data_IF_738676369054
#
_entry.id   IF_738676369054
#
_cell.length_a   1.000
_cell.length_b   1.000
_cell.length_c   1.000
_cell.angle_alpha   90.00
_cell.angle_beta   90.00
_cell.angle_gamma   90.00
#
_symmetry.space_group_name_H-M   'P 1'
#
loop_
_entity.id
_entity.type
_entity.pdbx_description
1 polymer ?
#
# COMPACT_ATOMS: atom_id res chain seq x y z
N UNK A 1 3.80 -44.66 -13.52
CA UNK A 1 2.30 -43.40 -13.91
C UNK A 1 1.74 -42.97 -12.72
N UNK A 2 1.31 -41.55 -12.60
CA UNK A 2 0.89 -40.88 -11.71
C UNK A 2 1.57 -40.28 -11.13
N UNK A 3 2.20 -39.02 -10.60
CA UNK A 3 2.01 -37.91 -10.38
C UNK A 3 0.21 -37.40 -10.85
N UNK A 4 0.13 -37.21 -9.45
CA UNK A 4 -1.20 -35.90 -9.40
C UNK A 4 -1.85 -35.71 -8.35
N UNK A 5 -1.21 -35.38 -7.14
CA UNK A 5 -2.49 -35.19 -5.84
C UNK A 5 -1.88 -34.67 -4.22
N UNK A 6 -0.21 -33.53 -5.55
CA UNK A 6 -0.04 -32.45 -4.22
C UNK A 6 0.12 -31.36 -4.93
N UNK A 7 -1.13 -30.22 -5.12
CA UNK A 7 -1.39 -29.13 -5.82
C UNK A 7 -3.06 -28.28 -5.46
N UNK A 8 -2.94 -28.81 -4.13
CA UNK A 8 -4.32 -27.84 -2.94
C UNK A 8 -3.86 -26.63 -2.67
N UNK A 9 -2.54 -26.16 -2.95
CA UNK A 9 -2.23 -24.54 -2.50
C UNK A 9 -1.97 -23.51 -3.47
N UNK A 10 -2.04 -24.24 -4.68
CA UNK A 10 -2.02 -23.29 -6.10
C UNK A 10 -3.15 -22.62 -6.61
N UNK A 11 -3.05 -21.44 -5.93
CA UNK A 11 -4.15 -20.50 -6.33
C UNK A 11 -5.04 -19.61 -5.87
N UNK A 12 -5.07 -19.12 -4.47
CA UNK A 12 -5.86 -18.19 -4.24
C UNK A 12 -5.11 -17.33 -5.88
N UNK A 13 -6.25 -16.26 -6.88
CA UNK A 13 -5.91 -15.26 -7.37
C UNK A 13 -6.07 -14.33 -5.82
N UNK A 14 -5.22 -13.29 -5.42
CA UNK A 14 -5.40 -12.54 -4.68
C UNK A 14 -6.40 -11.90 -5.85
N UNK A 15 -7.82 -11.81 -5.08
CA UNK A 15 -8.77 -10.28 -5.59
C UNK A 15 -8.11 -9.38 -5.39
N UNK A 16 -7.12 -8.74 -6.36
CA UNK A 16 -6.48 -7.62 -6.75
C UNK A 16 -8.39 -6.88 -7.04
N UNK A 17 -8.94 -6.61 -5.56
CA UNK A 17 -9.96 -6.09 -5.04
C UNK A 17 -9.29 -4.76 -5.62
N UNK A 18 -9.86 -3.84 -7.07
CA UNK A 18 -9.91 -2.41 -7.04
C UNK A 18 -9.75 -1.63 -5.56
N UNK A 19 -8.38 -1.41 -5.10
CA UNK A 19 -7.88 -0.54 -3.92
C UNK A 19 -7.97 0.95 -4.99
N UNK A 20 -8.48 1.32 -5.61
CA UNK A 20 -8.04 2.72 -6.07
C UNK A 20 -8.36 3.98 -5.09
N UNK A 21 -7.41 4.48 -5.10
CA UNK A 21 -7.30 5.48 -3.85
C UNK A 21 -8.01 6.66 -4.79
N UNK A 22 -9.27 6.79 -4.66
CA UNK A 22 -9.99 7.61 -5.15
C UNK A 22 -9.55 9.04 -4.69
N UNK A 23 -9.28 9.87 -6.20
CA UNK A 23 -9.21 11.28 -5.93
C UNK A 23 -8.04 11.83 -7.18
N UNK A 24 -7.25 13.21 -7.00
CA UNK A 24 -6.66 13.63 -7.59
C UNK A 24 -5.51 12.51 -8.12
N UNK A 25 -4.86 11.79 -7.30
CA UNK A 25 -4.02 10.47 -8.02
C UNK A 25 -4.80 9.35 -8.31
N UNK A 26 -5.59 9.86 -9.30
CA UNK A 26 -6.13 8.94 -10.16
C UNK A 26 -6.72 6.97 -9.95
N UNK A 27 -6.50 6.40 -10.75
CA UNK A 27 -6.98 4.72 -10.32
C UNK A 27 -5.14 4.26 -10.39
N UNK A 28 -4.41 4.93 -9.77
CA UNK A 28 -3.12 4.07 -8.45
C UNK A 28 -3.44 3.51 -7.92
N UNK A 29 -3.01 2.11 -7.26
CA UNK A 29 -2.88 1.24 -6.52
C UNK A 29 -2.01 1.98 -4.88
N UNK A 30 -2.18 1.99 -3.87
CA UNK A 30 -1.80 1.88 -2.46
C UNK A 30 0.01 2.14 -2.95
N UNK A 31 0.19 0.67 -3.25
CA UNK A 31 1.21 0.15 -3.44
C UNK A 31 2.04 1.57 -4.13
N UNK A 32 1.60 2.11 -5.39
CA UNK A 32 1.77 2.94 -6.89
C UNK A 32 2.25 3.71 -6.20
N UNK A 33 1.01 4.97 -4.97
CA UNK A 33 1.72 5.59 -4.41
C UNK A 33 2.47 5.84 -3.33
N UNK A 34 2.62 4.84 -2.69
CA UNK A 34 3.56 4.64 -1.86
C UNK A 34 5.10 4.24 -1.61
N UNK A 35 5.06 4.32 -3.60
CA UNK A 35 6.23 3.14 -4.45
C UNK A 35 7.07 2.45 -3.89
N UNK A 36 6.29 1.00 -3.44
CA UNK A 36 6.08 -0.10 -2.21
C UNK A 36 6.43 -0.85 -3.69
N UNK A 37 7.49 -1.86 -3.64
CA UNK A 37 7.67 -2.81 -4.46
C UNK A 37 8.02 -3.95 -3.67
N UNK A 38 6.94 -4.95 -3.35
CA UNK A 38 7.18 -6.13 -2.16
C UNK A 38 7.61 -7.03 -2.62
N UNK A 39 8.13 -7.22 -3.90
CA UNK A 39 8.87 -7.95 -5.04
C UNK A 39 10.59 -7.89 -4.48
N UNK A 40 11.12 -6.76 -3.89
CA UNK A 40 12.40 -5.98 -3.87
C UNK A 40 12.69 -5.56 -2.63
N UNK A 41 11.48 -5.25 -1.99
CA UNK A 41 11.78 -4.36 -1.02
C UNK A 41 11.45 -5.26 0.32
N UNK A 42 12.40 -5.19 1.61
CA UNK A 42 12.09 -6.22 2.81
C UNK A 42 11.23 -5.82 3.28
N UNK A 43 10.45 -6.19 4.74
CA UNK A 43 9.27 -5.92 5.68
C UNK A 43 10.03 -4.68 6.01
N UNK A 44 11.17 -4.58 6.27
CA UNK A 44 11.90 -3.54 7.33
C UNK A 44 11.98 -2.05 6.36
N UNK A 45 12.61 -2.16 5.17
CA UNK A 45 12.35 -1.31 3.68
C UNK A 45 11.18 -0.57 3.72
N UNK A 46 10.18 -1.53 3.49
CA UNK A 46 8.55 -0.99 3.59
C UNK A 46 8.51 -0.28 4.89
N UNK A 47 8.59 -0.95 5.92
CA UNK A 47 8.67 0.22 7.45
C UNK A 47 8.87 1.52 7.57
N UNK A 48 10.17 1.72 6.81
CA UNK A 48 11.19 2.90 7.05
C UNK A 48 10.49 3.68 5.72
N UNK A 49 10.19 2.92 4.81
CA UNK A 49 9.39 4.09 3.70
C UNK A 49 8.20 4.41 4.04
N UNK A 50 7.33 3.72 4.35
CA UNK A 50 5.67 3.97 5.17
C UNK A 50 5.57 5.45 6.37
N UNK A 51 7.20 4.93 7.15
CA UNK A 51 7.31 6.34 8.44
C UNK A 51 8.18 7.62 7.40
N UNK A 52 8.60 7.57 6.65
CA UNK A 52 8.50 8.60 5.77
C UNK A 52 7.93 9.13 4.93
N UNK A 53 6.98 8.55 4.27
CA UNK A 53 5.54 9.26 3.69
C UNK A 53 4.37 9.88 5.46
N UNK A 54 4.45 9.16 6.28
CA UNK A 54 3.29 9.35 7.16
C UNK A 54 4.08 11.09 7.78
N UNK A 55 5.70 11.24 7.93
CA UNK A 55 5.72 12.45 8.41
C UNK A 55 5.57 13.59 7.29
N UNK A 56 5.62 13.14 5.81
CA UNK A 56 5.29 14.03 5.18
C UNK A 56 3.80 14.76 5.27
N UNK A 57 3.09 13.46 5.10
CA UNK A 57 1.64 13.66 5.55
C UNK A 57 1.46 14.31 6.66
N UNK A 58 1.77 14.29 7.54
CA UNK A 58 1.72 15.16 8.95
C UNK A 58 2.01 17.09 8.47
N UNK A 59 2.92 16.99 7.49
CA UNK A 59 3.35 18.55 7.31
C UNK A 59 2.32 18.49 6.44
N UNK A 60 1.49 18.16 5.12
CA UNK A 60 0.80 18.50 4.24
C UNK A 60 -0.49 18.49 5.18
N UNK A 61 -1.12 17.57 6.08
CA UNK A 61 -2.06 18.17 6.55
C UNK A 61 -2.60 19.33 7.68
N UNK A 62 -1.27 19.69 8.12
CA UNK A 62 -1.49 21.09 8.65
C UNK A 62 -1.30 22.17 7.52
N UNK A 63 -1.09 22.23 6.41
CA UNK A 63 -0.96 23.61 4.59
C UNK A 63 -2.21 24.17 4.99
N UNK A 64 -2.23 25.63 4.97
CA UNK A 64 -2.90 26.46 4.58
C UNK A 64 -3.65 26.25 3.67
N UNK A 65 -3.21 25.33 2.34
CA UNK A 65 -3.47 25.07 0.93
C UNK A 65 -4.94 23.88 1.08
N UNK A 66 -6.27 24.06 0.88
CA UNK A 66 -7.12 22.95 1.06
C UNK A 66 -6.60 21.89 0.01
N UNK A 67 -5.99 22.04 -1.28
CA UNK A 67 -5.93 20.64 -2.22
C UNK A 67 -4.52 19.74 -1.38
N UNK A 68 -3.40 20.25 -0.88
CA UNK A 68 -3.10 19.82 0.01
C UNK A 68 -3.01 18.90 1.23
N UNK A 69 -4.05 19.19 1.73
CA UNK A 69 -4.94 18.74 2.73
C UNK A 69 -5.39 17.55 2.41
N UNK A 70 -6.53 17.93 1.00
CA UNK A 70 -6.80 16.58 0.73
C UNK A 70 -6.45 15.74 -0.27
N UNK A 71 -5.43 16.01 -0.64
CA UNK A 71 -3.73 14.88 -0.90
C UNK A 71 -3.77 14.17 0.16
N UNK A 72 -3.08 14.85 1.03
CA UNK A 72 -2.89 14.45 2.44
C UNK A 72 -3.55 13.13 2.92
N UNK A 73 -4.59 13.63 2.83
CA UNK A 73 -5.64 12.51 3.37
C UNK A 73 -5.70 11.14 2.36
N UNK A 74 -5.82 11.04 1.21
CA UNK A 74 -5.87 10.45 0.25
C UNK A 74 -4.47 9.50 0.12
N UNK A 75 -2.98 10.34 0.43
CA UNK A 75 -2.06 9.76 0.93
C UNK A 75 -1.92 8.59 2.37
N UNK A 76 -2.77 9.25 3.33
CA UNK A 76 -3.28 8.12 4.45
C UNK A 76 -3.53 7.21 4.45
N UNK A 77 -4.60 6.88 3.62
CA UNK A 77 -5.04 5.90 3.29
C UNK A 77 -4.39 4.86 2.53
N UNK A 78 -3.71 5.73 1.65
CA UNK A 78 -2.44 4.55 0.78
C UNK A 78 -1.55 4.00 2.40
N UNK A 79 -0.61 4.54 2.76
CA UNK A 79 -0.09 4.39 3.74
C UNK A 79 -0.80 3.40 4.81
N UNK A 80 -2.08 3.60 5.37
CA UNK A 80 -2.10 2.73 5.86
C UNK A 80 -2.91 1.22 5.56
N UNK A 81 -3.08 1.52 4.16
CA UNK A 81 -3.72 0.26 3.38
C UNK A 81 -2.23 -0.53 3.24
N UNK A 82 -1.12 -0.48 2.78
CA UNK A 82 0.33 -0.60 3.04
C UNK A 82 0.63 -1.44 3.97
N UNK A 83 0.80 -0.79 5.89
CA UNK A 83 1.16 -1.14 6.53
C UNK A 83 0.60 -2.47 7.21
N UNK A 84 -0.70 -2.26 6.73
CA UNK A 84 -2.04 -3.31 7.47
C UNK A 84 -1.60 -4.48 6.47
N UNK A 85 -1.48 -4.55 5.00
CA UNK A 85 -1.14 -5.45 4.38
C UNK A 85 0.31 -6.18 4.32
N UNK A 86 1.45 -5.24 4.43
CA UNK A 86 3.09 -5.94 4.64
C UNK A 86 3.87 -5.85 5.87
N UNK A 87 3.19 -4.63 6.82
CA UNK A 87 4.00 -4.96 7.81
C UNK A 87 2.84 -5.66 8.85
N UNK A 88 1.52 -5.29 9.22
CA UNK A 88 1.15 -5.77 10.40
C UNK A 88 0.17 -7.19 10.21
N UNK A 89 -0.04 -7.77 8.74
CA UNK A 89 -0.33 -9.12 8.49
C UNK A 89 0.49 -10.52 8.63
N UNK A 90 2.02 -9.81 8.87
CA UNK A 90 2.74 -10.70 9.21
C UNK A 90 2.93 -10.83 10.74
N UNK A 91 2.44 -10.26 11.55
CA UNK A 91 2.68 -10.24 13.20
C UNK A 91 2.04 -10.64 13.73
#
# INVERSE_FOLDING_TARGET
MFKKLINFFSGRPEQEQDLRVGGIFGKMTPEALCEIDPQKMSQEEIRQKLASLYKRHNQAAGSLNPELREEAEQMLDAIVHCREKYVDSAA
#
